data_IF_207187581028
#
_entry.id   IF_207187581028
#
_cell.length_a   1.000
_cell.length_b   1.000
_cell.length_c   1.000
_cell.angle_alpha   90.00
_cell.angle_beta   90.00
_cell.angle_gamma   90.00
#
_symmetry.space_group_name_H-M   'P 1'
#
loop_
_entity.id
_entity.type
_entity.pdbx_description
1 polymer ?
#
# COMPACT_ATOMS: atom_id res chain seq x y z
N UNK A 1 11.14 20.43 15.59
CA UNK A 1 11.25 19.18 16.51
C UNK A 1 12.87 19.35 16.38
N UNK A 2 13.06 18.64 17.83
CA UNK A 2 14.37 18.20 18.61
C UNK A 2 14.61 16.64 17.92
N UNK A 3 15.65 16.06 17.95
CA UNK A 3 16.12 15.10 17.66
C UNK A 3 15.72 13.95 18.73
N UNK A 4 15.26 14.29 19.70
CA UNK A 4 14.88 13.65 21.08
C UNK A 4 14.06 13.04 20.84
N UNK A 5 12.56 14.14 20.50
CA UNK A 5 11.53 14.54 20.72
C UNK A 5 11.28 13.13 19.20
N UNK A 6 11.85 13.48 17.97
CA UNK A 6 11.88 12.41 17.07
C UNK A 6 12.00 10.85 17.46
N UNK A 7 13.08 11.02 18.50
CA UNK A 7 13.64 9.43 19.03
C UNK A 7 12.19 8.98 19.83
N UNK A 8 11.77 9.71 20.58
CA UNK A 8 10.58 9.45 21.02
C UNK A 8 9.24 9.42 20.41
N UNK A 9 9.24 10.02 18.97
CA UNK A 9 8.29 9.39 18.30
C UNK A 9 8.22 8.02 17.49
N UNK A 10 9.62 7.50 17.72
CA UNK A 10 9.58 6.30 16.87
C UNK A 10 9.51 5.64 17.39
N UNK A 11 9.90 5.68 19.13
CA UNK A 11 10.03 4.34 20.13
C UNK A 11 8.23 4.40 20.04
N UNK A 12 7.34 5.60 19.98
CA UNK A 12 5.69 4.76 20.19
C UNK A 12 4.89 4.35 19.23
N UNK A 13 5.91 4.71 17.96
CA UNK A 13 5.36 4.26 16.07
C UNK A 13 6.08 3.14 15.76
N UNK A 14 6.48 2.08 17.02
CA UNK A 14 7.22 0.35 16.66
C UNK A 14 6.29 0.04 15.43
N UNK A 15 4.92 -0.13 15.48
CA UNK A 15 4.12 -0.28 15.00
C UNK A 15 4.22 -0.27 13.25
N UNK A 16 4.49 0.71 12.90
CA UNK A 16 4.56 1.13 11.63
C UNK A 16 5.50 0.10 11.15
N UNK A 17 6.48 -0.80 12.04
CA UNK A 17 7.63 -1.25 11.46
C UNK A 17 7.38 -2.98 12.00
N UNK A 18 6.52 -3.20 12.20
CA UNK A 18 5.66 -4.73 12.68
C UNK A 18 5.76 -5.65 11.14
N UNK A 19 5.49 -5.12 10.17
CA UNK A 19 5.44 -5.87 9.09
C UNK A 19 6.92 -5.93 8.33
N UNK A 20 7.31 -5.78 8.58
CA UNK A 20 9.17 -6.36 8.62
C UNK A 20 10.23 -6.71 9.31
N UNK A 21 10.32 -7.94 8.60
CA UNK A 21 11.16 -9.16 9.51
C UNK A 21 12.28 -8.08 9.90
N UNK A 22 12.69 -8.29 11.06
CA UNK A 22 14.41 -8.28 11.59
C UNK A 22 14.99 -6.83 11.20
N UNK A 23 14.43 -5.72 11.27
CA UNK A 23 14.57 -4.14 11.23
C UNK A 23 15.52 -4.12 12.64
N UNK A 24 16.97 -3.74 12.12
CA UNK A 24 17.98 -2.93 13.43
C UNK A 24 17.09 -1.43 13.51
N UNK A 25 17.34 -1.10 14.91
CA UNK A 25 17.63 0.31 15.40
C UNK A 25 17.47 1.47 14.28
N UNK A 26 18.76 1.35 14.10
CA UNK A 26 19.53 2.37 13.22
C UNK A 26 18.20 2.53 11.67
N UNK A 27 18.24 1.24 11.26
CA UNK A 27 17.24 1.10 10.14
C UNK A 27 15.59 1.79 10.51
N UNK A 28 15.43 1.21 11.50
CA UNK A 28 13.64 1.70 11.60
C UNK A 28 14.09 3.25 12.03
N UNK A 29 14.70 3.97 12.61
CA UNK A 29 15.06 5.69 12.81
C UNK A 29 15.30 6.23 11.28
N UNK A 30 15.78 5.35 10.51
CA UNK A 30 16.04 5.73 9.25
C UNK A 30 15.14 6.31 8.23
N UNK A 31 14.36 4.68 7.74
CA UNK A 31 12.93 4.92 7.63
C UNK A 31 12.15 5.37 8.51
N UNK A 32 11.63 5.90 9.61
CA UNK A 32 10.73 6.67 10.14
C UNK A 32 11.00 8.10 9.39
N UNK A 33 12.26 8.91 9.46
CA UNK A 33 13.06 9.72 9.27
C UNK A 33 12.66 10.20 7.74
N UNK A 34 13.62 9.62 6.94
CA UNK A 34 13.45 9.58 5.51
C UNK A 34 11.97 9.67 4.67
N UNK A 35 11.12 8.11 5.28
CA UNK A 35 9.73 7.73 4.31
C UNK A 35 8.53 8.16 4.79
N UNK A 36 8.54 8.74 6.67
CA UNK A 36 7.50 9.11 7.12
C UNK A 36 7.08 10.63 7.57
N UNK A 37 8.52 11.11 7.84
CA UNK A 37 8.66 12.64 8.12
C UNK A 37 9.29 13.13 7.23
N UNK A 38 10.30 12.66 5.98
CA UNK A 38 10.78 13.30 4.45
C UNK A 38 11.37 14.51 5.10
N UNK A 39 12.45 14.11 6.00
CA UNK A 39 13.58 14.91 6.19
C UNK A 39 15.15 14.75 5.32
N UNK A 40 15.96 15.61 5.40
CA UNK A 40 16.94 15.56 4.62
C UNK A 40 17.94 14.70 5.67
N UNK A 41 18.75 14.01 4.33
CA UNK A 41 20.35 12.95 5.27
C UNK A 41 20.76 13.67 6.42
N UNK A 42 21.10 15.39 6.11
CA UNK A 42 22.46 15.81 7.14
C UNK A 42 21.08 15.66 8.41
N UNK A 43 20.28 16.21 8.08
CA UNK A 43 19.18 16.08 9.29
C UNK A 43 19.24 14.66 10.00
N UNK A 44 19.34 13.62 9.21
CA UNK A 44 19.17 12.19 9.73
C UNK A 44 20.41 11.78 10.44
N UNK A 45 21.13 11.85 10.05
CA UNK A 45 22.58 12.11 10.84
C UNK A 45 22.52 12.62 11.80
N UNK A 46 22.24 13.71 12.56
CA UNK A 46 21.68 14.22 14.13
C UNK A 46 21.06 13.48 14.98
N UNK A 47 19.88 13.14 13.86
CA UNK A 47 19.00 12.31 14.94
C UNK A 47 19.85 10.61 14.84
N UNK A 48 20.99 10.43 14.23
CA UNK A 48 20.92 9.25 14.68
C UNK A 48 22.22 9.37 15.43
N UNK A 49 23.28 10.29 15.47
CA UNK A 49 24.27 10.87 16.00
C UNK A 49 23.44 11.08 18.07
N UNK A 50 22.13 11.43 17.73
CA UNK A 50 21.48 11.56 19.47
C UNK A 50 21.57 10.48 19.58
N UNK A 51 21.30 9.18 19.12
CA UNK A 51 21.49 8.00 20.27
C UNK A 51 22.22 6.92 20.00
N UNK A 52 23.33 7.30 19.09
CA UNK A 52 24.98 6.13 18.24
C UNK A 52 25.59 7.83 18.17
N UNK A 53 26.64 7.80 18.73
CA UNK A 53 27.18 9.31 18.88
C UNK A 53 28.24 8.71 17.79
N UNK A 54 28.59 7.51 17.55
CA UNK A 54 30.06 7.40 16.76
C UNK A 54 29.19 7.14 14.91
N UNK A 55 28.33 7.64 14.78
CA UNK A 55 27.14 7.55 13.13
C UNK A 55 27.75 8.47 13.00
N UNK A 56 27.96 8.69 11.54
CA UNK A 56 28.54 9.53 10.40
C UNK A 56 27.64 9.43 9.07
N UNK A 57 27.88 10.57 8.28
CA UNK A 57 26.41 10.76 7.25
C UNK A 57 26.47 9.66 6.25
N UNK A 58 28.12 9.22 5.97
CA UNK A 58 28.61 7.27 5.06
C UNK A 58 27.89 6.59 5.88
N UNK A 59 27.19 6.39 7.25
CA UNK A 59 26.27 5.76 7.91
C UNK A 59 24.79 5.82 7.51
N UNK A 60 24.42 7.02 6.91
CA UNK A 60 23.03 7.49 6.40
C UNK A 60 22.84 6.90 5.40
N UNK A 61 23.78 7.17 4.22
CA UNK A 61 24.20 6.89 2.84
C UNK A 61 23.81 5.05 2.47
N UNK A 62 24.94 4.48 3.78
CA UNK A 62 24.27 2.96 4.17
C UNK A 62 23.15 2.72 4.05
N UNK A 63 22.58 2.94 5.20
CA UNK A 63 21.26 2.78 5.71
C UNK A 63 20.38 2.79 4.18
N UNK A 64 20.33 4.19 3.67
CA UNK A 64 19.24 4.14 2.22
C UNK A 64 19.79 2.77 1.35
N UNK A 65 20.73 2.08 1.05
CA UNK A 65 21.06 1.35 0.39
C UNK A 65 20.64 0.20 0.93
N UNK A 66 20.85 0.05 2.08
CA UNK A 66 20.44 -1.39 2.72
C UNK A 66 18.69 -0.93 2.72
N UNK A 67 17.86 0.20 3.22
CA UNK A 67 16.57 0.25 3.37
C UNK A 67 16.26 0.29 1.85
N UNK A 68 16.41 0.48 0.88
CA UNK A 68 16.30 0.17 -0.42
C UNK A 68 15.17 -0.72 -0.77
N UNK A 69 14.47 -1.64 -0.43
CA UNK A 69 13.44 -2.63 -0.33
C UNK A 69 12.07 -1.82 0.38
N UNK A 70 12.47 -1.82 1.80
CA UNK A 70 11.47 -0.99 2.77
C UNK A 70 10.82 0.54 2.19
N UNK A 71 12.09 1.16 1.46
CA UNK A 71 11.27 2.72 1.44
C UNK A 71 10.58 2.91 0.07
N UNK A 72 10.80 1.58 -1.01
CA UNK A 72 9.99 1.52 -2.19
C UNK A 72 8.58 0.74 -1.86
N UNK A 73 8.44 -0.14 -0.89
CA UNK A 73 7.18 -0.27 -0.22
C UNK A 73 6.51 0.87 0.17
N UNK A 74 7.05 1.85 1.47
CA UNK A 74 6.49 2.83 1.85
C UNK A 74 5.79 3.59 0.59
N UNK A 75 6.90 3.94 -0.32
CA UNK A 75 6.45 5.32 -0.91
C UNK A 75 5.63 4.67 -1.95
N UNK A 76 5.27 3.70 -2.19
CA UNK A 76 4.34 2.56 -3.37
C UNK A 76 3.02 2.88 -2.78
N UNK A 77 2.94 2.68 -1.51
CA UNK A 77 1.89 2.80 -0.73
C UNK A 77 1.63 4.32 -0.57
N UNK A 78 2.71 5.23 -0.28
CA UNK A 78 2.31 6.73 -0.56
C UNK A 78 2.05 7.24 -1.74
N UNK A 79 2.27 6.90 -2.53
CA UNK A 79 1.48 7.07 -4.12
C UNK A 79 0.10 7.33 -4.38
N UNK A 80 -0.32 5.71 -3.53
CA UNK A 80 -1.30 5.46 -3.27
C UNK A 80 -2.23 6.59 -2.26
N UNK A 81 -1.77 6.68 -1.39
CA UNK A 81 -1.99 7.93 -0.55
C UNK A 81 -2.58 9.41 -1.02
N UNK A 82 -1.46 9.53 -1.83
CA UNK A 82 -1.46 10.70 -2.49
C UNK A 82 -2.42 11.01 -3.65
N UNK A 83 -2.79 10.04 -4.32
CA UNK A 83 -3.47 10.05 -5.58
C UNK A 83 -4.36 10.79 -5.98
N UNK A 84 -5.57 11.28 -4.63
CA UNK A 84 -6.27 11.98 -4.07
C UNK A 84 -6.74 12.88 -2.95
N UNK A 85 -7.20 14.23 -3.21
CA UNK A 85 -7.45 14.50 -1.79
C UNK A 85 -8.56 13.94 -0.77
N UNK A 86 -9.89 13.37 -1.58
CA UNK A 86 -10.57 12.69 -0.88
C UNK A 86 -9.84 11.89 0.29
N UNK A 87 -8.88 10.70 -0.04
CA UNK A 87 -8.49 9.84 0.43
C UNK A 87 -7.73 10.35 1.01
N UNK A 88 -6.80 11.55 1.27
CA UNK A 88 -6.14 12.17 2.22
C UNK A 88 -7.01 12.39 3.32
N UNK A 89 -7.92 13.04 2.99
CA UNK A 89 -9.28 13.32 4.32
C UNK A 89 -9.83 12.35 5.14
N UNK A 90 -10.10 11.63 3.85
CA UNK A 90 -10.16 10.09 4.98
C UNK A 90 -9.90 9.16 6.10
N UNK A 91 -8.36 9.54 5.35
CA UNK A 91 -6.79 9.35 6.52
C UNK A 91 -6.77 10.34 7.45
N UNK A 92 -7.34 11.17 7.84
CA UNK A 92 -7.14 12.46 8.62
C UNK A 92 -5.79 13.34 8.22
N UNK A 93 -6.05 13.17 6.82
CA UNK A 93 -4.93 13.93 6.40
C UNK A 93 -3.31 13.15 7.02
N UNK A 94 -3.38 12.18 7.26
CA UNK A 94 -1.91 11.58 8.00
C UNK A 94 -1.92 10.44 7.18
N UNK A 95 -0.84 10.43 6.74
CA UNK A 95 0.14 9.15 5.88
C UNK A 95 0.25 7.55 6.68
N UNK A 96 0.69 7.83 8.19
CA UNK A 96 0.48 6.47 9.32
C UNK A 96 -0.77 5.86 9.16
N UNK A 97 -1.32 6.44 9.26
CA UNK A 97 -3.07 5.88 9.72
C UNK A 97 -3.23 5.11 7.93
N UNK A 98 -2.99 5.25 7.16
CA UNK A 98 -3.28 4.98 6.08
C UNK A 98 -2.02 3.87 5.48
N UNK A 99 -1.37 4.01 5.83
CA UNK A 99 0.20 3.26 5.47
C UNK A 99 -0.49 2.08 6.46
N UNK A 100 -0.75 2.02 7.92
CA UNK A 100 -0.85 0.83 8.87
C UNK A 100 -2.27 0.35 8.32
N UNK A 101 -3.09 1.05 8.17
CA UNK A 101 -4.60 0.34 7.48
C UNK A 101 -3.76 -0.80 6.06
N UNK A 102 -3.29 -0.08 5.19
CA UNK A 102 -3.07 -0.53 4.04
C UNK A 102 -2.39 -2.41 3.82
N UNK A 103 -1.20 -1.99 4.99
CA UNK A 103 -0.52 -2.92 5.80
C UNK A 103 -1.10 -4.24 6.41
N UNK A 104 -1.94 -3.84 6.84
CA UNK A 104 -3.35 -4.76 7.54
C UNK A 104 -4.00 -5.33 6.17
N UNK A 105 -4.14 -5.31 5.14
CA UNK A 105 -5.12 -5.74 4.40
C UNK A 105 -4.24 -6.75 3.76
N UNK A 106 -5.08 -8.01 3.48
CA UNK A 106 -4.68 -9.09 2.54
C UNK A 106 -4.62 -8.26 1.38
N UNK A 107 -3.46 -9.09 1.03
CA UNK A 107 -3.50 -8.78 -0.70
C UNK A 107 -4.16 -9.29 -1.81
N UNK A 108 -5.40 -9.45 -1.57
CA UNK A 108 -6.46 -10.01 -2.80
C UNK A 108 -7.92 -9.00 -2.63
N UNK A 109 -8.36 -8.99 -3.79
CA UNK A 109 -9.77 -8.53 -3.85
C UNK A 109 -11.15 -8.61 -2.93
N UNK A 110 -11.42 -7.89 -2.41
CA UNK A 110 -12.44 -7.91 -1.65
C UNK A 110 -13.69 -8.63 -2.03
N UNK A 111 -13.74 -8.39 -3.10
CA UNK A 111 -15.01 -9.34 -3.86
C UNK A 111 -14.77 -10.67 -4.59
N UNK A 112 -13.86 -10.53 -4.94
CA UNK A 112 -13.56 -11.97 -5.99
C UNK A 112 -12.20 -12.93 -5.06
N UNK A 113 -11.68 -12.49 -4.33
CA UNK A 113 -10.64 -13.17 -3.88
C UNK A 113 -9.16 -13.10 -4.54
N UNK A 114 -9.56 -13.04 -5.68
CA UNK A 114 -8.05 -12.70 -6.46
C UNK A 114 -7.18 -12.22 -6.13
N UNK A 115 -5.88 -13.23 -5.82
CA UNK A 115 -4.49 -12.38 -4.92
C UNK A 115 -3.83 -11.09 -6.16
N UNK A 116 -3.29 -10.38 -5.41
CA UNK A 116 -2.09 -9.27 -6.47
C UNK A 116 -0.97 -9.88 -6.88
N UNK A 117 -0.59 -10.80 -6.43
CA UNK A 117 0.20 -12.10 -7.57
C UNK A 117 -0.64 -12.86 -8.46
N UNK A 118 -1.63 -13.10 -8.13
CA UNK A 118 -2.48 -13.78 -9.42
C UNK A 118 -2.83 -12.98 -10.53
N UNK A 119 -3.65 -11.69 -9.89
CA UNK A 119 -3.91 -10.69 -11.45
C UNK A 119 -2.72 -10.17 -11.48
N UNK A 120 -0.98 -9.97 -11.36
CA UNK A 120 0.05 -9.67 -11.35
C UNK A 120 0.76 -10.49 -12.73
N UNK A 121 0.11 -11.86 -12.50
CA UNK A 121 0.40 -13.37 -13.44
C UNK A 121 -0.38 -12.52 -14.74
N UNK A 122 -1.53 -12.76 -14.76
CA UNK A 122 -2.83 -12.88 -15.49
C UNK A 122 -2.24 -11.17 -16.44
N UNK A 123 -1.60 -10.43 -16.03
CA UNK A 123 -1.34 -8.67 -17.07
C UNK A 123 0.09 -9.50 -17.67
N UNK A 124 0.45 -10.36 -17.19
CA UNK A 124 2.20 -9.97 -17.59
C UNK A 124 2.27 -11.18 -18.75
N UNK A 125 1.11 -12.28 -18.69
CA UNK A 125 1.02 -12.80 -19.38
C UNK A 125 -0.03 -12.64 -20.71
N UNK A 126 -0.61 -11.30 -20.74
CA UNK A 126 -1.24 -11.31 -21.38
C UNK A 126 -2.79 -11.82 -21.55
N UNK A 127 -2.88 -12.82 -20.53
CA UNK A 127 -4.19 -13.47 -20.40
C UNK A 127 -5.12 -12.41 -20.04
N UNK A 128 -5.08 -10.75 -19.54
CA UNK A 128 -5.52 -9.62 -19.24
C UNK A 128 -4.82 -8.70 -19.59
N UNK A 129 -5.29 -7.62 -19.99
CA UNK A 129 -4.47 -6.43 -20.78
C UNK A 129 -5.27 -5.58 -20.69
N UNK A 130 -5.11 -4.11 -20.74
CA UNK A 130 -5.63 -3.03 -20.63
C UNK A 130 -5.01 -1.63 -20.71
N UNK A 131 -5.67 -0.72 -21.44
CA UNK A 131 -5.29 0.50 -21.41
C UNK A 131 -5.11 1.65 -20.44
N UNK A 132 -5.63 1.23 -19.91
CA UNK A 132 -6.52 1.98 -18.41
C UNK A 132 -6.15 1.86 -17.23
N UNK A 133 -6.18 0.74 -16.72
CA UNK A 133 -5.57 -0.12 -15.58
C UNK A 133 -4.59 -1.04 -15.84
N UNK A 134 -4.45 -1.90 -14.66
CA UNK A 134 -3.04 -2.68 -14.58
C UNK A 134 -3.32 -3.59 -13.45
N UNK A 135 -2.53 -4.58 -12.96
CA UNK A 135 -2.52 -5.50 -12.52
C UNK A 135 -2.43 -5.01 -10.61
N UNK A 136 -2.73 -3.60 -10.44
CA UNK A 136 -2.64 -3.35 -9.17
C UNK A 136 -4.05 -3.22 -8.16
N UNK A 137 -4.20 -3.71 -7.00
CA UNK A 137 -5.22 -3.48 -6.27
C UNK A 137 -5.52 -2.17 -5.94
N UNK A 138 -6.77 -1.76 -6.13
CA UNK A 138 -7.45 -0.51 -6.34
C UNK A 138 -7.72 -0.40 -4.87
N UNK A 139 -8.01 0.88 -4.48
CA UNK A 139 -8.88 1.61 -3.31
C UNK A 139 -10.46 1.60 -3.44
N UNK A 140 -11.02 0.87 -3.09
CA UNK A 140 -12.49 0.94 -3.13
C UNK A 140 -13.01 1.65 -2.14
N UNK A 141 -14.27 2.05 -2.57
CA UNK A 141 -15.23 2.65 -1.32
C UNK A 141 -16.44 1.72 -1.28
N UNK A 142 -16.41 1.46 -0.28
CA UNK A 142 -18.05 -0.04 0.07
C UNK A 142 -19.63 0.92 -0.90
N UNK A 143 -19.28 2.01 -0.10
CA UNK A 143 -20.40 3.36 -0.46
C UNK A 143 -19.66 4.07 -1.07
N UNK A 144 -20.00 4.39 -1.97
CA UNK A 144 -19.30 5.49 -3.21
C UNK A 144 -19.86 6.87 -3.04
N UNK A 145 -20.56 7.13 -2.28
CA UNK A 145 -20.89 8.92 -2.08
C UNK A 145 -20.92 8.51 -0.56
N UNK A 146 -20.34 7.82 0.33
CA UNK A 146 -19.27 8.64 1.82
C UNK A 146 -18.44 8.55 1.21
N UNK A 147 -17.29 9.59 2.26
CA UNK A 147 -15.83 9.45 2.34
C UNK A 147 -15.12 8.38 2.36
N UNK A 148 -14.25 8.28 1.85
CA UNK A 148 -13.05 7.59 2.19
C UNK A 148 -12.45 6.99 3.79
N UNK A 149 -12.89 6.15 4.11
CA UNK A 149 -12.64 5.88 5.72
C UNK A 149 -11.82 4.13 5.64
N UNK A 150 -11.05 3.86 6.61
CA UNK A 150 -11.09 2.68 7.06
C UNK A 150 -11.81 1.62 7.13
N UNK A 151 -13.09 2.16 7.28
CA UNK A 151 -14.24 1.37 7.47
C UNK A 151 -15.08 1.19 6.02
N UNK A 152 -15.39 2.53 5.51
CA UNK A 152 -15.90 2.48 4.03
C UNK A 152 -14.91 1.79 3.06
N UNK A 153 -13.56 1.55 3.21
CA UNK A 153 -12.61 1.66 1.81
C UNK A 153 -11.96 -0.15 2.42
N UNK A 154 -11.69 -0.52 0.92
CA UNK A 154 -10.94 -2.25 0.49
C UNK A 154 -10.05 -2.57 -0.28
N UNK A 155 -9.67 -2.95 -0.29
CA UNK A 155 -8.87 -3.27 -1.80
C UNK A 155 -9.66 -4.01 -2.65
N UNK A 156 -9.78 -4.08 -3.97
CA UNK A 156 -10.39 -4.55 -5.28
C UNK A 156 -9.48 -4.22 -6.07
N UNK A 157 -9.85 -5.50 -7.14
CA UNK A 157 -9.11 -5.84 -8.06
C UNK A 157 -9.42 -4.81 -9.29
N UNK A 158 -8.71 -4.82 -10.20
CA UNK A 158 -9.27 -3.44 -11.59
C UNK A 158 -10.53 -3.64 -12.05
N UNK A 159 -11.07 -4.95 -12.26
CA UNK A 159 -12.22 -5.82 -12.78
C UNK A 159 -13.49 -5.18 -11.70
N UNK A 160 -13.60 -5.80 -10.52
CA UNK A 160 -14.23 -5.79 -9.81
C UNK A 160 -14.17 -4.27 -9.34
N UNK A 161 -13.43 -3.33 -9.21
CA UNK A 161 -13.68 -1.60 -8.79
C UNK A 161 -14.17 -1.26 -9.86
N UNK A 162 -13.80 -1.46 -11.30
CA UNK A 162 -14.61 -0.91 -12.93
C UNK A 162 -16.02 -1.45 -12.31
N UNK A 163 -16.69 -2.85 -12.35
CA UNK A 163 -17.39 -3.52 -13.00
C UNK A 163 -18.91 -2.72 -11.87
N UNK A 164 -17.93 -2.97 -10.07
CA UNK A 164 -19.16 -2.02 -9.69
C UNK A 164 -19.35 -0.68 -9.41
N UNK A 165 -18.30 -0.01 -9.75
CA UNK A 165 -18.29 1.42 -10.00
C UNK A 165 -18.86 2.15 -8.78
N UNK A 166 -19.52 3.73 -9.08
CA UNK A 166 -20.81 4.51 -8.20
C UNK A 166 -21.99 3.96 -8.13
N UNK A 167 -22.32 2.76 -9.17
CA UNK A 167 -23.67 2.48 -9.47
C UNK A 167 -24.09 1.44 -8.69
N UNK A 168 -23.19 0.57 -7.83
CA UNK A 168 -23.74 -0.72 -7.45
C UNK A 168 -23.40 -0.93 -6.02
N UNK A 169 -24.50 -0.90 -5.55
CA UNK A 169 -24.12 -0.99 -4.16
C UNK A 169 -23.07 -2.37 -3.72
N UNK A 170 -22.48 -2.38 -2.81
CA UNK A 170 -21.51 -3.15 -2.13
C UNK A 170 -22.18 -4.73 -1.93
N UNK A 171 -23.57 -4.87 -1.41
CA UNK A 171 -24.19 -5.87 -1.60
C UNK A 171 -24.69 -6.47 -2.71
N UNK A 172 -24.99 -5.76 -3.41
CA UNK A 172 -25.86 -6.34 -4.69
C UNK A 172 -24.46 -7.15 -5.63
N UNK A 173 -23.23 -6.44 -5.51
CA UNK A 173 -22.18 -6.84 -6.22
C UNK A 173 -22.03 -8.39 -5.66
N UNK A 174 -21.41 -8.23 -4.22
CA UNK A 174 -21.20 -9.87 -3.36
C UNK A 174 -22.28 -10.44 -4.35
N UNK A 175 -23.59 -10.37 -4.14
CA UNK A 175 -24.42 -11.07 -4.26
C UNK A 175 -24.91 -11.76 -5.68
N UNK A 176 -24.88 -10.74 -6.85
CA UNK A 176 -25.08 -10.96 -7.91
C UNK A 176 -23.66 -11.06 -8.90
N UNK A 177 -22.77 -10.55 -8.58
CA UNK A 177 -21.39 -10.41 -9.50
C UNK A 177 -20.12 -11.10 -9.03
N UNK A 178 -20.04 -11.10 -7.97
CA UNK A 178 -18.64 -11.53 -7.14
C UNK A 178 -18.36 -12.75 -7.37
N UNK A 179 -19.41 -14.03 -7.54
CA UNK A 179 -19.10 -15.22 -7.74
C UNK A 179 -18.79 -15.39 -9.23
N UNK A 180 -19.65 -14.49 -9.86
CA UNK A 180 -19.26 -15.08 -11.54
C UNK A 180 -17.77 -14.59 -11.86
N UNK A 181 -17.31 -13.27 -10.89
CA UNK A 181 -16.01 -12.94 -11.45
C UNK A 181 -14.83 -13.58 -11.02
N UNK A 182 -15.31 -14.71 -9.77
CA UNK A 182 -14.30 -15.12 -8.80
C UNK A 182 -14.03 -16.39 -9.86
N UNK A 183 -15.24 -17.25 -10.54
CA UNK A 183 -15.11 -18.01 -11.34
C UNK A 183 -14.64 -18.25 -12.71
N UNK A 184 -14.87 -16.88 -13.34
CA UNK A 184 -13.94 -16.10 -14.36
C UNK A 184 -13.01 -16.00 -14.56
N UNK A 185 -11.93 -15.25 -13.25
CA UNK A 185 -10.75 -15.46 -12.99
C UNK A 185 -9.96 -16.82 -12.67
N UNK A 186 -10.52 -17.85 -12.07
CA UNK A 186 -10.19 -18.64 -11.82
C UNK A 186 -10.04 -19.60 -12.92
N UNK A 187 -10.98 -19.58 -13.80
CA UNK A 187 -10.66 -20.19 -15.43
C UNK A 187 -9.64 -19.82 -16.03
N UNK A 188 -9.50 -18.42 -16.55
CA UNK A 188 -8.68 -18.02 -17.02
C UNK A 188 -7.19 -18.13 -16.67
N UNK A 189 -6.55 -18.04 -15.22
CA UNK A 189 -5.76 -18.46 -14.62
C UNK A 189 -5.48 -19.83 -15.18
N UNK A 190 -6.07 -20.74 -14.71
CA UNK A 190 -5.93 -22.08 -14.74
C UNK A 190 -5.54 -22.25 -16.41
N UNK A 191 -6.22 -21.17 -16.92
CA UNK A 191 -6.03 -21.90 -18.67
C UNK A 191 -7.60 -22.38 -19.20
N UNK A 192 -8.34 -22.95 -18.28
CA UNK A 192 -9.92 -22.89 -18.81
C UNK A 192 -10.94 -22.74 -20.31
N UNK A 193 -10.21 -21.37 -19.62
CA UNK A 193 -10.94 -20.50 -20.92
C UNK A 193 -9.57 -19.29 -21.24
N UNK A 194 -9.85 -19.03 -21.90
CA UNK A 194 -9.17 -17.61 -23.01
C UNK A 194 -9.88 -16.66 -23.13
N UNK A 195 -8.89 -15.34 -23.19
CA UNK A 195 -10.12 -14.29 -23.04
C UNK A 195 -9.42 -13.39 -24.68
N UNK A 196 -9.90 -13.38 -25.42
CA UNK A 196 -9.37 -13.07 -26.65
C UNK A 196 -9.85 -11.87 -26.68
N UNK A 197 -9.12 -10.53 -27.11
CA UNK A 197 -9.88 -9.40 -27.52
C UNK A 197 -8.88 -8.63 -28.46
N UNK A 198 -10.10 -9.28 -29.33
CA UNK A 198 -9.24 -9.10 -30.81
C UNK A 198 -8.70 -7.96 -31.17
#
# INVERSE_FOLDING_TARGET
>A
MSEKEILQEIESKKILFKYYKDLTEEQMIFLYCYSFKQIKFKEIEEVLKSRFPEKKYEDVQRLNEECKEYRTDIQSIREKFNSTNERKEGFGGNFENFYIWYKKQDKKCFYCGVTAETLQSLFKSKKLSSTKFNATLHIERLKPKEPYSPENTKLACSLCNNAKSDLISQKNYEKYFAEAMTNFLKDLDSGKIENKID
#
